data_IF_891599297791
#
_entry.id   IF_891599297791
#
_cell.length_a   1.000
_cell.length_b   1.000
_cell.length_c   1.000
_cell.angle_alpha   90.00
_cell.angle_beta   90.00
_cell.angle_gamma   90.00
#
_symmetry.space_group_name_H-M   'P 1'
#
loop_
_entity.id
_entity.type
_entity.pdbx_description
1 polymer ?
#
# COMPACT_ATOMS: atom_id res chain seq x y z
N UNK A 1 17.59 -24.72 -2.33
CA UNK A 1 16.03 -23.09 -2.56
C UNK A 1 16.86 -22.91 -3.86
N UNK A 2 15.85 -22.44 -4.64
CA UNK A 2 15.79 -21.41 -5.47
C UNK A 2 16.12 -20.04 -4.86
N UNK A 3 17.22 -19.08 -5.46
CA UNK A 3 17.15 -17.85 -5.38
C UNK A 3 15.87 -16.86 -5.60
N UNK A 4 15.66 -16.17 -4.96
CA UNK A 4 14.59 -15.13 -5.69
C UNK A 4 14.60 -15.03 -6.77
N UNK A 5 16.20 -14.20 -7.29
CA UNK A 5 15.94 -13.64 -8.87
C UNK A 5 15.53 -15.01 -9.95
N UNK A 6 15.98 -16.33 -9.34
CA UNK A 6 15.52 -17.48 -10.27
C UNK A 6 13.91 -17.48 -10.04
N UNK A 7 13.12 -17.26 -9.29
CA UNK A 7 11.93 -17.64 -9.31
C UNK A 7 10.98 -16.32 -9.78
N UNK A 8 12.12 -15.24 -9.58
CA UNK A 8 11.25 -14.21 -10.80
C UNK A 8 11.51 -14.34 -12.43
N UNK A 9 12.45 -15.19 -12.99
CA UNK A 9 12.22 -15.61 -14.30
C UNK A 9 11.85 -16.82 -14.29
N UNK A 10 10.66 -17.46 -13.66
CA UNK A 10 10.22 -18.47 -14.25
C UNK A 10 8.59 -17.81 -14.79
N UNK A 11 8.60 -18.98 -15.84
CA UNK A 11 7.26 -18.44 -16.53
C UNK A 11 6.18 -19.08 -16.33
N UNK A 12 5.29 -18.56 -15.86
CA UNK A 12 4.11 -18.84 -15.75
C UNK A 12 3.20 -19.82 -16.95
N UNK A 13 1.79 -20.01 -16.42
CA UNK A 13 1.21 -20.92 -17.82
C UNK A 13 0.34 -19.63 -18.47
N UNK A 14 0.57 -18.79 -18.22
CA UNK A 14 -0.09 -17.51 -18.86
C UNK A 14 0.85 -16.80 -20.11
N UNK A 15 2.27 -17.51 -19.25
CA UNK A 15 3.21 -16.88 -20.76
C UNK A 15 3.96 -16.10 -20.03
N UNK A 16 3.86 -15.09 -19.01
CA UNK A 16 4.40 -13.97 -18.36
C UNK A 16 5.89 -14.66 -17.06
N UNK A 17 6.17 -13.90 -16.84
CA UNK A 17 7.31 -14.32 -15.57
C UNK A 17 6.78 -13.86 -14.60
N UNK A 18 7.33 -14.42 -13.02
CA UNK A 18 6.54 -14.19 -12.08
C UNK A 18 6.83 -12.99 -11.67
N UNK A 19 8.27 -11.87 -12.39
CA UNK A 19 8.52 -10.80 -12.55
C UNK A 19 7.45 -9.66 -13.22
N UNK A 20 7.45 -10.75 -14.01
CA UNK A 20 5.74 -9.47 -15.07
C UNK A 20 4.35 -9.58 -14.08
N UNK A 21 4.18 -10.17 -13.48
CA UNK A 21 3.11 -10.50 -13.12
C UNK A 21 3.14 -10.10 -11.97
N UNK A 22 3.87 -9.81 -10.79
CA UNK A 22 4.38 -8.79 -10.01
C UNK A 22 4.58 -7.57 -10.12
N UNK A 23 4.78 -7.19 -11.15
CA UNK A 23 4.99 -5.81 -11.80
C UNK A 23 3.62 -5.05 -12.08
N UNK A 24 2.70 -6.25 -13.18
CA UNK A 24 1.70 -5.91 -13.43
C UNK A 24 0.06 -5.70 -11.52
N UNK A 25 0.43 -6.61 -11.31
CA UNK A 25 -0.55 -6.43 -9.44
C UNK A 25 -0.04 -5.06 -9.32
N UNK A 26 1.67 -4.96 -8.92
CA UNK A 26 1.85 -3.82 -8.15
C UNK A 26 1.42 -2.67 -8.86
N UNK A 27 1.13 -2.03 -10.40
CA UNK A 27 0.55 -0.72 -11.11
C UNK A 27 -0.77 -1.23 -10.88
N UNK A 28 -1.71 -2.46 -10.78
CA UNK A 28 -3.24 -2.03 -10.28
C UNK A 28 -3.22 -1.78 -8.91
N UNK A 29 -2.73 -2.49 -8.52
CA UNK A 29 -2.69 -1.79 -6.19
C UNK A 29 -2.67 -0.50 -6.75
N UNK A 30 -1.38 0.02 -7.09
CA UNK A 30 -0.79 1.55 -6.94
C UNK A 30 -2.33 2.28 -7.44
N UNK A 31 -3.13 1.83 -8.86
CA UNK A 31 -4.43 2.48 -9.58
C UNK A 31 -4.80 2.47 -8.25
N UNK A 32 -5.22 1.54 -8.08
CA UNK A 32 -6.32 1.27 -7.01
C UNK A 32 -6.56 2.42 -5.43
N UNK A 33 -5.17 2.55 -5.58
CA UNK A 33 -4.65 3.41 -4.05
C UNK A 33 -5.03 5.12 -4.60
N UNK A 34 -4.56 5.01 -5.79
CA UNK A 34 -4.91 6.41 -6.38
C UNK A 34 -6.38 6.96 -6.75
N UNK A 35 -7.43 5.93 -7.14
CA UNK A 35 -8.65 6.50 -7.02
C UNK A 35 -9.25 6.40 -6.05
N UNK A 36 -8.79 5.73 -5.03
CA UNK A 36 -9.18 5.64 -3.73
C UNK A 36 -9.18 7.06 -2.82
N UNK A 37 -7.61 7.30 -2.94
CA UNK A 37 -7.32 8.59 -2.31
C UNK A 37 -8.05 10.23 -3.59
N UNK A 38 -8.44 9.92 -4.82
CA UNK A 38 -9.01 10.31 -5.37
C UNK A 38 -10.41 10.41 -4.69
N UNK A 39 -11.26 9.70 -4.58
CA UNK A 39 -12.25 9.71 -3.95
C UNK A 39 -12.65 10.37 -1.82
N UNK A 40 -10.94 10.54 -1.32
CA UNK A 40 -10.75 11.07 0.19
C UNK A 40 -10.37 9.85 0.60
N UNK A 41 -10.30 8.43 0.48
CA UNK A 41 -10.61 7.24 1.16
C UNK A 41 -8.81 7.18 1.50
N UNK A 42 -8.83 7.44 2.79
CA UNK A 42 -6.94 6.95 3.03
C UNK A 42 -7.27 5.26 3.04
N UNK A 43 -6.25 5.11 2.76
CA UNK A 43 -5.37 3.77 2.25
C UNK A 43 -5.28 2.73 3.95
N UNK A 44 -5.78 2.06 4.23
CA UNK A 44 -5.16 1.01 5.65
C UNK A 44 -3.71 0.26 5.26
N UNK A 45 -2.73 0.19 6.45
CA UNK A 45 -1.95 -1.06 5.92
C UNK A 45 -1.18 -1.17 7.42
N UNK A 46 -0.63 -2.08 7.86
CA UNK A 46 0.15 -2.47 8.97
C UNK A 46 1.71 -2.47 8.13
N UNK A 47 2.22 -2.11 9.76
CA UNK A 47 3.58 -2.88 9.83
C UNK A 47 3.97 -3.93 10.99
N UNK A 48 5.24 -4.19 10.65
CA UNK A 48 5.28 -6.04 11.05
C UNK A 48 5.24 -5.82 12.30
N UNK A 49 5.24 -4.66 13.35
CA UNK A 49 4.82 -4.96 14.67
C UNK A 49 3.31 -4.90 15.05
N UNK A 50 2.60 -4.87 13.71
CA UNK A 50 1.29 -4.68 13.94
C UNK A 50 0.41 -3.51 14.21
N UNK A 51 1.41 -2.46 13.78
CA UNK A 51 0.41 -0.87 14.16
C UNK A 51 -0.02 -0.41 13.08
N UNK A 52 -0.93 -0.27 12.91
CA UNK A 52 -2.08 -0.05 11.95
C UNK A 52 -2.11 1.57 11.78
N UNK A 53 -1.86 1.54 10.38
CA UNK A 53 -1.67 3.26 9.84
C UNK A 53 -2.84 3.42 7.93
N UNK A 54 -3.07 4.97 8.21
CA UNK A 54 -3.72 5.50 7.25
C UNK A 54 -2.81 6.18 6.42
N UNK A 55 -2.92 5.88 5.31
CA UNK A 55 -2.30 6.47 4.35
C UNK A 55 -2.92 7.19 3.41
N UNK A 56 -3.18 8.45 3.72
CA UNK A 56 -4.39 9.97 3.43
C UNK A 56 -3.52 10.55 2.00
N UNK A 57 -4.97 11.02 1.42
CA UNK A 57 -4.92 11.57 0.28
C UNK A 57 -3.71 12.51 -0.06
N UNK A 58 -3.43 13.45 0.67
CA UNK A 58 -2.35 14.28 0.49
C UNK A 58 -0.76 13.76 1.25
N UNK A 59 -0.67 12.26 1.40
CA UNK A 59 0.37 11.54 1.56
C UNK A 59 1.07 11.72 2.87
N UNK A 60 0.08 12.63 3.93
CA UNK A 60 0.32 12.07 5.33
C UNK A 60 0.11 10.88 5.85
N UNK A 61 0.56 10.28 6.82
CA UNK A 61 0.31 9.11 7.24
C UNK A 61 -0.36 9.27 9.04
N UNK A 62 -1.57 8.62 9.33
CA UNK A 62 -1.68 8.84 10.39
C UNK A 62 -1.31 7.44 10.97
N UNK A 63 -1.00 6.81 12.89
CA UNK A 63 -1.36 6.07 13.09
C UNK A 63 -3.03 6.00 13.74
N UNK A 64 -3.53 4.76 13.86
CA UNK A 64 -4.93 4.53 14.24
C UNK A 64 -4.98 3.53 14.98
N UNK A 65 -6.02 3.39 15.93
CA UNK A 65 -6.66 2.43 16.31
C UNK A 65 -8.12 2.15 15.65
N UNK A 66 -8.07 1.06 15.08
CA UNK A 66 -9.41 0.45 14.57
C UNK A 66 -10.24 -0.29 15.67
N UNK A 67 -11.25 0.30 15.63
CA UNK A 67 -12.30 -0.37 16.20
C UNK A 67 -13.29 -1.20 15.26
N UNK A 68 -13.05 -2.51 15.82
CA UNK A 68 -13.93 -3.09 14.95
C UNK A 68 -15.59 -3.46 14.99
N UNK A 69 -15.90 -2.93 16.47
CA UNK A 69 -17.63 -2.91 17.23
C UNK A 69 -17.94 -1.85 15.95
N UNK A 70 -16.89 -0.93 16.29
CA UNK A 70 -17.64 0.52 15.71
C UNK A 70 -17.41 0.67 13.62
N UNK A 71 -16.50 0.13 13.12
CA UNK A 71 -16.39 0.05 12.14
C UNK A 71 -15.46 1.51 12.02
N UNK A 72 -14.47 2.13 13.02
CA UNK A 72 -14.34 3.28 13.27
C UNK A 72 -13.04 3.24 13.57
N UNK A 73 -12.61 4.38 13.23
CA UNK A 73 -11.09 4.57 13.24
C UNK A 73 -10.57 5.84 14.36
N UNK A 74 -9.83 5.35 15.33
CA UNK A 74 -9.40 6.57 16.39
C UNK A 74 -7.85 7.26 15.74
N UNK A 75 -7.78 8.27 15.29
CA UNK A 75 -5.89 8.64 15.01
C UNK A 75 -5.56 9.07 16.11
N UNK A 76 -4.25 8.35 16.36
CA UNK A 76 -3.61 8.13 17.68
C UNK A 76 -2.55 9.18 17.56
N UNK A 77 -1.89 9.56 16.20
CA UNK A 77 -0.90 10.30 16.26
C UNK A 77 -0.75 10.55 14.44
N UNK A 78 -0.08 11.52 14.06
CA UNK A 78 0.74 11.88 12.91
C UNK A 78 1.70 11.38 12.80
N UNK A 79 2.21 10.19 12.12
CA UNK A 79 3.46 9.79 12.44
C UNK A 79 4.46 10.32 10.85
N UNK A 80 4.07 10.56 9.29
CA UNK A 80 4.17 11.79 8.48
C UNK A 80 3.39 12.96 8.20
N UNK A 81 4.13 14.01 7.56
CA UNK A 81 3.22 15.02 7.13
C UNK A 81 2.96 14.89 5.69
N UNK A 82 2.06 15.64 5.45
CA UNK A 82 2.23 15.96 3.99
C UNK A 82 3.14 15.91 2.91
N UNK A 83 2.70 14.76 2.17
CA UNK A 83 4.38 14.14 1.17
C UNK A 83 5.32 13.65 1.76
N UNK A 84 4.96 12.82 2.97
CA UNK A 84 5.89 12.29 3.15
C UNK A 84 6.07 11.28 3.79
N UNK A 85 4.70 10.27 3.66
CA UNK A 85 4.26 9.05 3.90
C UNK A 85 5.21 7.84 3.26
N UNK A 86 4.62 7.17 3.66
CA UNK A 86 5.01 5.34 2.77
C UNK A 86 4.60 5.55 1.39
N UNK A 87 3.53 6.23 1.36
CA UNK A 87 2.82 5.91 -0.12
C UNK A 87 2.81 6.96 -0.80
N UNK A 88 3.85 8.55 -0.67
CA UNK A 88 4.01 9.44 -1.11
C UNK A 88 4.68 9.65 -2.00
N UNK A 89 5.10 8.57 -2.48
CA UNK A 89 5.62 8.75 -3.82
C UNK A 89 5.12 8.41 -4.76
N UNK A 90 3.21 7.88 -4.62
CA UNK A 90 2.83 7.68 -5.78
C UNK A 90 1.53 9.07 -6.44
N UNK A 91 2.41 10.01 -5.66
CA UNK A 91 1.67 11.11 -5.51
C UNK A 91 2.61 12.15 -6.59
N UNK A 92 3.80 11.58 -6.95
CA UNK A 92 5.11 12.09 -7.64
C UNK A 92 5.35 11.94 -9.33
N UNK A 93 4.26 10.88 -9.57
CA UNK A 93 4.19 10.28 -11.08
C UNK A 93 4.17 11.12 -12.16
#
# INVERSE_FOLDING_TARGET
MCEYAEIENIQLSNGKTVKEVNENVRKEVEHIYLEGWAKGISIPFWDKQGNFYLANPDGSEDLVEFNRKERSYKVISRVADKGKGRYAYLLNK
#
